data_IF_359388770122
#
_entry.id   IF_359388770122
#
_cell.length_a   1.000
_cell.length_b   1.000
_cell.length_c   1.000
_cell.angle_alpha   90.00
_cell.angle_beta   90.00
_cell.angle_gamma   90.00
#
_symmetry.space_group_name_H-M   'P 1'
#
loop_
_entity.id
_entity.type
_entity.pdbx_description
1 polymer ?
#
# COMPACT_ATOMS: atom_id res chain seq x y z
N UNK A 1 10.26 12.56 -12.28
CA UNK A 1 9.22 12.20 -12.01
C UNK A 1 8.78 10.95 -11.04
N UNK A 2 8.09 10.52 -10.31
CA UNK A 2 8.02 9.30 -9.75
C UNK A 2 7.31 8.23 -10.41
N UNK A 3 7.46 6.98 -9.67
CA UNK A 3 6.67 5.77 -10.03
C UNK A 3 6.23 5.29 -8.84
N UNK A 4 5.11 5.31 -8.71
CA UNK A 4 4.48 5.08 -7.52
C UNK A 4 3.43 3.47 -8.03
N UNK A 5 3.95 2.29 -7.33
CA UNK A 5 3.01 1.05 -7.33
C UNK A 5 2.43 0.74 -5.93
N UNK A 6 1.43 -0.02 -6.28
CA UNK A 6 0.70 -0.38 -4.80
C UNK A 6 -0.08 -1.87 -5.29
N UNK A 7 0.10 -2.94 -4.42
CA UNK A 7 -0.62 -4.24 -4.73
C UNK A 7 -1.45 -4.65 -3.59
N UNK A 8 -1.40 -3.75 -2.34
CA UNK A 8 -2.10 -4.20 -1.48
C UNK A 8 -3.70 -4.93 -1.22
N UNK A 9 -4.37 -3.98 -2.33
CA UNK A 9 -5.71 -4.19 -2.14
C UNK A 9 -6.09 -4.15 -3.70
N UNK A 10 -6.11 -4.90 -4.99
CA UNK A 10 -5.97 -4.83 -5.86
C UNK A 10 -4.37 -4.55 -6.82
N UNK A 11 -4.42 -3.94 -7.75
CA UNK A 11 -3.00 -3.51 -8.44
C UNK A 11 -3.01 -1.97 -8.69
N UNK A 12 -2.27 -1.23 -8.15
CA UNK A 12 -1.91 0.15 -8.77
C UNK A 12 -0.67 0.68 -9.50
N UNK A 13 -0.65 1.26 -10.62
CA UNK A 13 0.65 1.97 -10.61
C UNK A 13 0.04 3.35 -11.54
N UNK A 14 1.07 4.33 -10.92
CA UNK A 14 0.58 5.71 -11.53
C UNK A 14 2.50 6.33 -11.70
N UNK A 15 2.22 7.67 -12.71
CA UNK A 15 4.00 7.93 -12.83
C UNK A 15 2.71 9.24 -12.00
N UNK A 16 3.93 10.35 -11.12
CA UNK A 16 3.55 11.65 -10.67
C UNK A 16 4.81 12.61 -10.59
N UNK A 17 4.28 13.66 -10.78
CA UNK A 17 5.16 14.53 -11.10
C UNK A 17 5.51 15.51 -9.31
N UNK A 18 6.66 14.91 -9.30
CA UNK A 18 7.03 15.67 -7.38
C UNK A 18 6.93 16.96 -7.41
N UNK A 19 6.94 17.99 -8.23
CA UNK A 19 6.81 19.65 -8.01
C UNK A 19 5.59 20.21 -7.52
N UNK A 20 4.41 18.73 -8.46
CA UNK A 20 3.31 19.11 -8.41
C UNK A 20 2.15 18.70 -7.27
N UNK A 21 2.74 17.30 -6.97
CA UNK A 21 2.09 16.27 -6.13
C UNK A 21 1.25 15.45 -7.16
N UNK A 22 0.59 15.93 -8.80
CA UNK A 22 -0.54 15.70 -9.63
C UNK A 22 -0.42 14.15 -10.49
N UNK A 23 -0.50 13.06 -10.89
CA UNK A 23 -0.46 12.12 -11.63
C UNK A 23 -0.64 12.50 -12.84
N UNK A 24 0.56 12.06 -13.73
CA UNK A 24 0.66 12.14 -15.75
C UNK A 24 -0.02 11.51 -15.76
N UNK A 25 0.03 9.96 -15.21
CA UNK A 25 -0.89 8.79 -15.72
C UNK A 25 -1.06 7.79 -14.76
N UNK A 26 -1.91 7.11 -14.60
CA UNK A 26 -2.17 6.19 -13.89
C UNK A 26 -3.28 4.65 -14.22
N UNK A 27 -2.98 3.83 -13.76
CA UNK A 27 -3.70 2.37 -13.99
C UNK A 27 -4.26 1.86 -12.89
N UNK A 28 -5.38 1.30 -12.44
CA UNK A 28 -5.37 0.18 -11.55
C UNK A 28 -6.42 -0.86 -11.90
N UNK A 29 -6.86 -1.81 -11.34
CA UNK A 29 -7.64 -2.83 -11.10
C UNK A 29 -7.67 -3.43 -9.89
N UNK A 30 -9.52 -3.48 -9.55
CA UNK A 30 -9.90 -4.42 -8.30
C UNK A 30 -9.43 -5.96 -7.96
N UNK A 31 -9.21 -6.76 -9.15
CA UNK A 31 -8.67 -7.73 -9.62
C UNK A 31 -7.30 -8.63 -8.83
N UNK A 32 -7.53 -8.50 -7.49
CA UNK A 32 -6.21 -8.88 -6.56
C UNK A 32 -5.57 -10.42 -7.31
N UNK A 33 -6.36 -11.16 -8.08
CA UNK A 33 -5.71 -12.30 -8.58
C UNK A 33 -4.89 -12.30 -9.74
N UNK A 34 -4.32 -10.92 -10.34
CA UNK A 34 -3.70 -10.59 -11.23
C UNK A 34 -2.75 -9.94 -10.94
N UNK A 35 -2.17 -9.72 -9.93
CA UNK A 35 -0.82 -8.75 -9.86
C UNK A 35 -0.09 -9.04 -10.60
N UNK A 36 0.87 -10.31 -11.43
CA UNK A 36 1.87 -10.63 -11.58
C UNK A 36 1.84 -10.64 -13.15
N UNK A 37 0.49 -10.66 -13.79
CA UNK A 37 -0.25 -10.34 -15.09
C UNK A 37 -0.19 -9.17 -15.24
N UNK A 38 -0.65 -8.10 -14.78
CA UNK A 38 -0.97 -6.55 -14.74
C UNK A 38 0.26 -5.60 -14.78
N UNK A 39 1.07 -5.96 -13.66
CA UNK A 39 2.20 -5.59 -13.43
C UNK A 39 2.86 -4.89 -13.84
N UNK A 40 3.73 -5.55 -15.04
CA UNK A 40 4.25 -5.47 -16.28
C UNK A 40 4.05 -4.42 -17.46
N UNK A 41 2.76 -4.81 -17.91
CA UNK A 41 1.63 -4.31 -18.31
C UNK A 41 1.25 -2.30 -18.34
N UNK A 42 0.69 -2.49 -16.93
CA UNK A 42 1.04 -1.43 -16.50
C UNK A 42 1.76 -0.39 -16.28
N UNK A 43 3.04 -1.11 -16.20
CA UNK A 43 4.32 -0.10 -15.97
C UNK A 43 4.85 0.60 -17.05
N UNK A 44 4.62 -0.18 -18.28
CA UNK A 44 4.86 -0.07 -19.63
C UNK A 44 3.68 1.06 -20.24
N UNK A 45 2.48 0.95 -19.84
CA UNK A 45 1.27 1.83 -20.11
C UNK A 45 1.45 3.42 -19.07
N UNK A 46 1.81 3.57 -18.35
CA UNK A 46 1.72 4.82 -17.36
C UNK A 46 2.68 5.49 -17.72
N UNK A 47 4.10 4.85 -18.19
CA UNK A 47 5.21 5.54 -19.05
C UNK A 47 4.60 6.16 -19.97
N UNK A 48 4.03 5.53 -20.84
CA UNK A 48 4.23 5.69 -22.35
C UNK A 48 3.08 6.74 -22.45
N UNK A 49 1.91 7.12 -21.36
CA UNK A 49 1.19 7.48 -21.49
C UNK A 49 1.70 9.14 -20.99
N UNK A 50 2.47 8.86 -20.01
CA UNK A 50 2.64 10.10 -19.47
C UNK A 50 4.03 10.79 -20.36
N UNK A 51 4.59 10.29 -21.24
CA UNK A 51 5.39 10.56 -22.22
C UNK A 51 6.97 10.65 -21.73
N UNK A 52 7.12 10.15 -20.66
CA UNK A 52 8.38 9.37 -20.75
C UNK A 52 9.30 8.16 -20.78
N UNK A 53 10.28 8.18 -20.10
CA UNK A 53 10.90 6.65 -20.24
C UNK A 53 11.37 6.98 -18.72
N UNK A 54 11.67 5.05 -18.80
CA UNK A 54 12.09 4.82 -17.50
C UNK A 54 13.58 5.89 -16.62
N UNK A 55 14.23 6.19 -17.87
CA UNK A 55 15.26 7.06 -17.40
C UNK A 55 14.72 8.48 -16.70
N UNK A 56 13.69 8.78 -16.91
CA UNK A 56 13.21 10.14 -16.66
C UNK A 56 12.22 10.41 -14.82
N UNK A 57 12.04 8.76 -13.84
CA UNK A 57 12.29 8.15 -13.17
C UNK A 57 13.10 8.41 -12.13
N UNK A 58 12.91 9.12 -10.92
CA UNK A 58 13.93 10.02 -9.93
C UNK A 58 13.50 9.20 -8.24
N UNK A 59 13.20 8.46 -8.46
CA UNK A 59 12.40 7.40 -7.66
C UNK A 59 11.25 6.53 -7.41
N UNK A 60 11.43 5.71 -6.71
CA UNK A 60 9.84 4.42 -7.13
C UNK A 60 9.47 4.18 -5.46
N UNK A 61 8.34 4.81 -5.24
CA UNK A 61 7.21 4.60 -4.89
C UNK A 61 6.78 3.43 -4.07
N UNK A 62 6.85 2.54 -3.09
CA UNK A 62 6.47 1.45 -3.11
C UNK A 62 5.07 1.05 -1.89
N UNK A 63 4.14 0.40 -2.09
CA UNK A 63 3.02 0.69 -1.00
C UNK A 63 3.52 -0.62 -0.58
N UNK A 64 3.65 -0.94 1.13
CA UNK A 64 4.03 -1.62 1.88
C UNK A 64 2.95 -2.41 2.55
N UNK A 65 2.10 -1.94 2.60
CA UNK A 65 1.05 -2.85 3.09
C UNK A 65 0.38 -1.73 4.00
N UNK A 66 -0.81 -2.31 4.30
CA UNK A 66 -1.16 -3.61 4.97
C UNK A 66 -2.14 -4.20 3.43
N UNK A 67 -1.97 -5.80 3.41
CA UNK A 67 -2.60 -6.42 2.44
C UNK A 67 -2.15 -7.74 2.32
N UNK A 68 -2.17 -8.74 1.51
CA UNK A 68 -2.11 -10.25 1.20
C UNK A 68 -0.54 -10.33 0.47
N UNK A 69 0.01 -11.21 1.54
CA UNK A 69 0.87 -12.07 0.94
C UNK A 69 1.69 -11.73 -0.32
N UNK A 70 0.75 -12.51 -1.19
CA UNK A 70 1.31 -12.59 -2.46
C UNK A 70 1.16 -11.65 -3.13
N UNK A 71 0.28 -10.42 -3.05
CA UNK A 71 -0.22 -9.31 -3.64
C UNK A 71 1.13 -8.46 -3.25
N UNK A 72 1.18 -8.07 -2.07
CA UNK A 72 2.39 -7.42 -1.30
C UNK A 72 3.47 -7.82 -2.22
N UNK A 73 3.87 -8.97 -2.02
CA UNK A 73 5.55 -9.32 -2.59
C UNK A 73 5.74 -8.91 -3.95
N UNK A 74 4.30 -9.15 -5.00
CA UNK A 74 4.99 -8.82 -6.73
C UNK A 74 5.06 -7.46 -6.63
N UNK A 75 3.83 -6.17 -6.00
CA UNK A 75 4.57 -4.90 -5.75
C UNK A 75 5.75 -4.82 -5.23
N UNK A 76 6.42 -4.84 -4.31
CA UNK A 76 7.64 -4.71 -3.86
C UNK A 76 8.65 -5.11 -4.79
N UNK A 77 8.81 -6.77 -4.89
CA UNK A 77 9.53 -6.74 -6.06
C UNK A 77 9.69 -6.04 -7.46
N UNK A 78 8.63 -5.53 -7.90
CA UNK A 78 8.30 -4.88 -8.83
C UNK A 78 9.23 -3.46 -8.91
N UNK A 79 8.47 -2.84 -7.56
CA UNK A 79 9.32 -1.69 -7.50
C UNK A 79 10.65 -1.47 -6.94
N UNK A 80 11.23 -2.41 -6.18
CA UNK A 80 12.92 -2.81 -5.78
C UNK A 80 13.42 -3.20 -6.99
N UNK A 81 13.09 -4.11 -7.73
CA UNK A 81 13.87 -4.12 -9.27
C UNK A 81 13.83 -3.19 -10.12
N UNK A 82 12.65 -2.20 -10.47
CA UNK A 82 12.65 -1.17 -11.30
C UNK A 82 13.55 0.00 -10.45
N UNK A 83 13.75 0.20 -9.35
CA UNK A 83 14.44 1.10 -8.55
C UNK A 83 16.17 0.91 -9.04
N UNK A 84 16.32 -0.65 -8.66
CA UNK A 84 17.59 -0.74 -8.74
C UNK A 84 18.05 -1.02 -10.19
N UNK A 85 17.23 -1.54 -11.34
CA UNK A 85 17.72 -0.95 -12.89
C UNK A 85 17.89 0.07 -13.15
N UNK A 86 17.35 0.86 -12.67
CA UNK A 86 17.45 2.71 -12.79
C UNK A 86 18.52 3.65 -11.91
N UNK A 87 19.13 2.45 -10.82
CA UNK A 87 20.10 2.96 -9.91
C UNK A 87 19.53 4.39 -9.16
N UNK A 88 17.91 4.23 -8.60
CA UNK A 88 17.29 5.34 -8.20
C UNK A 88 16.71 4.85 -6.79
N UNK A 89 16.14 5.68 -5.69
CA UNK A 89 15.86 5.17 -4.46
C UNK A 89 14.48 4.40 -4.17
N UNK A 90 14.03 3.65 -3.88
CA UNK A 90 13.16 3.24 -3.43
C UNK A 90 12.31 4.05 -1.82
N UNK A 91 11.23 4.24 -2.25
CA UNK A 91 10.45 5.48 -1.31
C UNK A 91 9.13 4.72 -1.03
N UNK A 92 9.49 3.71 0.51
CA UNK A 92 8.19 3.11 0.92
C UNK A 92 7.51 3.92 1.69
N UNK A 93 5.80 3.28 1.48
CA UNK A 93 5.19 4.11 2.18
C UNK A 93 4.02 3.20 2.80
N UNK A 94 3.40 3.57 3.59
CA UNK A 94 1.81 2.44 3.86
C UNK A 94 0.97 2.92 3.01
N UNK A 95 0.20 1.82 2.53
CA UNK A 95 -0.51 1.92 1.73
C UNK A 95 -1.48 2.91 2.20
N UNK A 96 -2.44 2.40 2.94
CA UNK A 96 -3.79 2.85 4.14
C UNK A 96 -4.06 4.39 3.90
N UNK A 97 -2.03 5.28 4.17
CA UNK A 97 -1.86 6.44 4.02
C UNK A 97 -2.28 6.84 2.80
N UNK A 98 -2.56 6.55 1.81
CA UNK A 98 -3.19 6.95 0.53
C UNK A 98 -4.57 7.27 0.78
N UNK A 99 -5.76 6.42 1.27
CA UNK A 99 -6.55 6.63 1.23
C UNK A 99 -6.66 7.39 2.51
N UNK A 100 -6.14 7.91 3.36
CA UNK A 100 -6.22 8.77 4.53
C UNK A 100 -5.89 10.41 4.07
N UNK A 101 -4.81 10.58 2.39
CA UNK A 101 -4.58 11.69 2.07
C UNK A 101 -6.06 12.50 1.19
N UNK A 102 -6.63 11.11 0.53
CA UNK A 102 -7.80 11.17 0.01
C UNK A 102 -9.33 11.82 0.82
N UNK A 103 -9.69 10.78 1.41
CA UNK A 103 -10.34 11.50 2.63
C UNK A 103 -10.29 13.33 3.23
N UNK A 104 -8.80 13.14 3.61
CA UNK A 104 -8.31 14.92 3.35
C UNK A 104 -8.53 15.89 2.81
N UNK A 105 -8.12 15.69 1.50
CA UNK A 105 -8.38 16.52 0.33
C UNK A 105 -10.20 16.52 -0.27
N UNK A 106 -11.09 15.43 0.23
CA UNK A 106 -11.99 15.25 0.35
C UNK A 106 -12.84 16.48 1.31
N UNK A 107 -12.22 16.72 2.58
CA UNK A 107 -12.48 17.70 3.65
C UNK A 107 -13.19 17.07 4.40
N UNK A 108 -13.55 15.41 4.83
CA UNK A 108 -13.74 14.72 6.06
C UNK A 108 -13.39 15.64 7.05
N UNK A 109 -14.32 15.50 7.95
CA UNK A 109 -14.18 16.33 9.39
C UNK A 109 -13.80 15.09 10.47
N UNK A 110 -12.82 15.60 10.96
CA UNK A 110 -12.52 14.36 12.36
C UNK A 110 -11.75 12.94 12.24
N UNK A 111 -11.30 12.50 12.90
CA UNK A 111 -10.70 11.25 13.10
C UNK A 111 -11.59 9.93 12.40
N UNK A 112 -10.53 8.71 11.86
CA UNK A 112 -11.35 7.88 11.31
C UNK A 112 -10.29 6.43 11.04
N UNK A 113 -11.25 5.67 10.68
CA UNK A 113 -10.56 4.06 10.49
C UNK A 113 -10.73 3.68 9.13
N UNK A 114 -9.03 3.08 8.24
CA UNK A 114 -9.47 2.97 7.02
C UNK A 114 -9.47 1.34 7.20
N UNK A 115 -9.93 0.92 6.29
CA UNK A 115 -10.19 -0.56 6.46
C UNK A 115 -9.91 -1.15 5.01
N UNK A 116 -9.36 -2.54 4.81
CA UNK A 116 -9.18 -2.95 3.58
C UNK A 116 -9.58 -4.53 3.66
N UNK A 117 -10.24 -5.31 2.79
CA UNK A 117 -10.36 -6.81 3.14
C UNK A 117 -9.01 -7.29 3.25
N UNK A 118 -8.64 -8.51 4.23
CA UNK A 118 -8.09 -9.29 4.86
C UNK A 118 -8.17 -10.75 4.52
N UNK A 119 -9.05 -11.06 3.52
CA UNK A 119 -9.66 -12.43 2.88
C UNK A 119 -9.89 -13.05 4.97
N UNK A 120 -10.46 -14.25 4.58
CA UNK A 120 -11.02 -14.88 5.95
C UNK A 120 -11.80 -14.36 6.89
N UNK A 121 -12.75 -13.42 6.13
CA UNK A 121 -13.64 -13.10 6.94
C UNK A 121 -12.81 -11.98 8.25
N UNK A 122 -11.75 -11.54 7.33
CA UNK A 122 -10.86 -10.32 8.41
C UNK A 122 -10.40 -9.17 7.46
N UNK A 123 -10.22 -7.65 8.15
CA UNK A 123 -10.13 -6.76 7.66
C UNK A 123 -8.85 -6.26 7.95
N UNK A 124 -7.89 -5.96 7.05
CA UNK A 124 -6.90 -4.67 7.76
C UNK A 124 -7.35 -3.24 8.18
N UNK A 125 -6.95 -3.07 9.30
CA UNK A 125 -7.22 -1.27 9.63
C UNK A 125 -6.21 -0.77 9.78
N UNK A 126 -6.53 0.42 9.81
CA UNK A 126 -5.71 2.18 10.03
C UNK A 126 -5.98 2.81 10.74
N UNK A 127 -6.00 3.79 12.16
CA UNK A 127 -6.81 5.02 12.08
C UNK A 127 -5.93 6.09 12.62
N UNK A 128 -6.21 6.70 11.81
CA UNK A 128 -5.64 8.43 11.49
C UNK A 128 -6.62 9.57 12.52
N UNK A 129 -6.00 10.14 12.62
CA UNK A 129 -6.49 11.50 13.53
C UNK A 129 -7.14 12.80 12.71
N UNK A 130 -8.00 13.74 12.72
CA UNK A 130 -8.64 14.58 12.49
C UNK A 130 -6.96 15.62 11.25
N UNK A 131 -6.01 14.98 11.78
CA UNK A 131 -4.89 16.36 10.92
C UNK A 131 -4.46 14.85 10.03
N UNK A 132 -4.92 13.93 9.76
CA UNK A 132 -4.59 12.36 8.22
C UNK A 132 -3.23 11.26 8.83
N UNK A 133 -2.47 11.95 10.38
CA UNK A 133 -1.60 11.35 11.23
C UNK A 133 -2.23 9.70 11.44
N UNK A 134 -1.23 8.68 10.69
CA UNK A 134 -1.47 7.50 11.43
C UNK A 134 -1.33 7.46 12.66
N UNK A 135 -2.42 7.13 13.44
CA UNK A 135 -2.23 7.39 14.79
C UNK A 135 -2.05 5.90 15.74
N UNK A 136 -2.70 4.97 15.12
CA UNK A 136 -2.77 3.29 15.34
C UNK A 136 -2.64 2.45 14.22
N UNK A 137 -2.11 0.90 14.44
CA UNK A 137 -2.18 0.08 12.96
C UNK A 137 -0.95 0.61 12.43
N UNK A 138 -0.66 -0.31 11.21
CA UNK A 138 -1.23 -0.93 10.79
C UNK A 138 -1.96 -2.35 11.29
N UNK A 139 -2.94 -2.80 11.19
CA UNK A 139 -3.50 -3.79 12.11
C UNK A 139 -4.33 -4.78 11.43
N UNK A 140 -4.89 -6.31 12.11
CA UNK A 140 -5.01 -7.08 11.90
C UNK A 140 -6.21 -7.72 12.66
N UNK A 141 -7.54 -7.77 12.27
CA UNK A 141 -9.10 -8.26 13.10
C UNK A 141 -9.82 -9.38 12.50
N UNK A 142 -10.94 -9.62 13.04
CA UNK A 142 -12.19 -9.67 12.75
C UNK A 142 -12.91 -8.87 12.87
N UNK A 143 -14.16 -8.34 11.80
CA UNK A 143 -14.96 -7.59 12.36
C UNK A 143 -15.51 -7.35 13.39
N UNK A 144 -16.05 -9.04 13.92
CA UNK A 144 -16.29 -8.88 15.30
C UNK A 144 -15.43 -8.24 16.23
N UNK A 145 -14.39 -7.98 16.57
CA UNK A 145 -13.34 -8.07 17.35
C UNK A 145 -12.59 -6.85 17.04
N UNK A 146 -12.73 -6.44 16.11
CA UNK A 146 -12.27 -4.58 15.30
C UNK A 146 -12.08 -3.83 16.50
N UNK A 147 -13.49 -3.34 17.24
CA UNK A 147 -13.53 -2.57 18.52
C UNK A 147 -12.22 -3.22 19.64
N UNK A 148 -11.90 -4.28 19.94
CA UNK A 148 -11.33 -4.35 20.68
C UNK A 148 -9.97 -4.45 20.42
N UNK A 149 -9.49 -4.83 19.11
CA UNK A 149 -8.22 -4.82 18.23
C UNK A 149 -7.84 -3.02 18.49
N UNK A 150 -8.85 -2.24 18.13
CA UNK A 150 -8.49 -1.07 17.95
C UNK A 150 -8.54 -0.31 19.45
N UNK A 151 -9.07 -0.41 20.51
CA UNK A 151 -9.05 -0.03 21.95
C UNK A 151 -8.01 -0.58 22.59
N UNK A 152 -7.15 -1.97 22.26
CA UNK A 152 -6.16 -1.87 22.72
C UNK A 152 -4.86 -0.89 21.90
N UNK A 153 -4.65 -0.81 21.21
CA UNK A 153 -3.27 0.24 20.64
C UNK A 153 -4.13 1.68 20.90
N UNK A 154 -5.25 2.33 20.88
CA UNK A 154 -5.97 3.57 20.59
C UNK A 154 -7.31 3.85 21.01
N UNK A 155 -7.87 3.86 22.24
CA UNK A 155 -8.89 3.51 23.13
C UNK A 155 -10.05 4.28 22.57
N UNK A 156 -9.47 5.57 22.30
CA UNK A 156 -10.62 6.86 21.80
C UNK A 156 -11.15 6.13 20.53
N UNK A 157 -10.66 5.44 19.48
CA UNK A 157 -11.02 5.58 17.97
C UNK A 157 -11.87 4.38 18.02
N UNK A 158 -12.53 3.91 18.69
CA UNK A 158 -13.35 2.83 18.77
C UNK A 158 -14.46 3.41 18.36
N UNK A 159 -15.03 4.44 18.10
CA UNK A 159 -16.29 5.16 18.12
C UNK A 159 -15.78 5.82 16.78
N UNK A 160 -14.55 6.17 16.14
CA UNK A 160 -14.57 6.84 14.87
C UNK A 160 -15.15 6.15 13.68
N UNK A 161 -15.35 7.14 12.82
CA UNK A 161 -16.04 6.68 11.08
C UNK A 161 -15.17 5.76 10.84
N UNK A 162 -15.47 4.83 9.85
CA UNK A 162 -14.84 3.94 9.31
C UNK A 162 -15.33 3.71 7.67
N UNK A 163 -13.90 3.89 7.24
CA UNK A 163 -13.87 3.91 5.50
C UNK A 163 -13.20 2.66 5.16
N UNK A 164 -14.39 2.06 4.56
CA UNK A 164 -13.82 0.52 3.61
C UNK A 164 -13.44 0.78 2.27
N UNK A 165 -12.34 0.51 1.53
CA UNK A 165 -11.95 0.92 0.18
C UNK A 165 -11.80 -0.46 -0.04
N UNK A 166 -12.02 -0.50 -1.58
CA UNK A 166 -11.85 -1.74 -2.52
C UNK A 166 -9.89 -2.24 -2.95
N UNK A 167 -9.56 -0.61 -3.29
CA UNK A 167 -8.43 -0.66 -3.58
C UNK A 167 -7.38 0.45 -3.18
N UNK A 168 -6.23 0.61 -3.48
CA UNK A 168 -5.59 1.90 -3.19
C UNK A 168 -4.96 2.63 -4.00
N UNK A 169 -5.15 3.47 -4.62
CA UNK A 169 -4.74 4.76 -5.72
C UNK A 169 -2.63 4.93 -5.46
N UNK A 170 -2.71 4.16 -6.36
CA UNK A 170 -0.97 4.53 -5.77
C UNK A 170 -0.73 5.75 -6.23
N UNK A 171 -1.97 6.92 -7.26
CA UNK A 171 -0.49 8.31 -7.44
C UNK A 171 -0.91 8.81 -6.15
N UNK A 172 -1.73 8.50 -5.23
CA UNK A 172 -1.87 9.15 -3.88
C UNK A 172 -0.55 8.84 -3.14
N UNK A 173 0.08 7.45 -2.70
CA UNK A 173 1.06 7.20 -2.38
C UNK A 173 2.26 8.68 -3.33
N UNK A 174 2.29 8.04 -4.63
CA UNK A 174 2.68 9.10 -5.56
C UNK A 174 3.04 10.69 -4.62
N UNK A 175 2.12 11.54 -4.74
CA UNK A 175 1.30 12.57 -4.21
C UNK A 175 2.03 12.56 -3.15
N UNK A 176 1.71 11.55 -1.51
CA UNK A 176 2.21 11.92 -0.38
C UNK A 176 3.95 11.99 -0.67
N UNK A 177 4.64 10.72 -1.50
CA UNK A 177 6.52 10.82 -1.45
C UNK A 177 6.96 12.29 -2.06
N UNK A 178 6.00 13.41 -2.91
CA UNK A 178 6.21 13.87 -3.12
C UNK A 178 6.39 15.03 -2.14
N UNK A 179 5.22 15.24 -1.25
CA UNK A 179 5.54 16.16 -0.12
C UNK A 179 5.94 15.50 1.16
N UNK A 180 6.62 14.38 1.43
CA UNK A 180 7.67 14.18 2.03
C UNK A 180 8.97 14.13 1.54
N UNK A 181 9.30 14.35 0.48
CA UNK A 181 10.32 14.73 0.00
C UNK A 181 10.83 16.39 -0.15
N UNK A 182 9.59 17.19 -0.39
CA UNK A 182 9.68 18.58 -0.26
C UNK A 182 9.49 19.12 1.65
N UNK A 183 9.44 18.34 1.79
CA UNK A 183 9.47 18.81 3.65
C UNK A 183 10.79 18.04 4.25
N UNK A 184 11.07 17.02 3.75
CA UNK A 184 12.43 16.13 4.62
C UNK A 184 11.74 15.54 5.25
N UNK A 185 10.27 14.98 5.54
CA UNK A 185 9.52 14.12 6.39
C UNK A 185 10.55 12.47 6.34
N UNK A 186 10.42 11.75 6.96
CA UNK A 186 10.97 10.37 6.82
C UNK A 186 9.75 9.47 6.08
N UNK A 187 10.26 8.48 5.51
CA UNK A 187 9.75 7.30 4.96
C UNK A 187 9.30 6.61 5.89
N UNK A 188 8.88 5.69 5.64
CA UNK A 188 8.80 4.17 6.50
C UNK A 188 9.51 2.95 5.97
N UNK A 189 9.55 2.52 7.32
CA UNK A 189 10.86 1.39 7.00
C UNK A 189 10.68 0.51 5.16
N UNK A 190 11.66 0.27 4.39
CA UNK A 190 11.67 -0.67 3.58
C UNK A 190 11.45 -2.09 3.86
N UNK A 191 10.52 -2.28 4.77
CA UNK A 191 9.92 -3.76 5.25
C UNK A 191 8.22 -3.81 4.91
N UNK A 192 7.78 -4.87 4.30
CA UNK A 192 6.93 -5.52 3.94
C UNK A 192 5.58 -5.73 5.53
N UNK A 193 4.87 -4.87 5.22
CA UNK A 193 3.58 -5.45 6.66
C UNK A 193 2.98 -6.33 6.41
N UNK A 194 3.64 -7.37 6.41
CA UNK A 194 3.42 -8.89 6.50
C UNK A 194 2.63 -9.06 7.75
N UNK A 195 1.31 -9.02 7.83
CA UNK A 195 0.57 -8.88 9.40
C UNK A 195 -0.45 -10.19 9.53
N UNK A 196 0.00 -10.95 8.52
CA UNK A 196 -0.27 -12.56 8.76
C UNK A 196 0.55 -13.50 8.02
N UNK A 197 0.79 -14.53 9.19
CA UNK A 197 1.90 -15.36 8.58
C UNK A 197 1.36 -15.87 7.35
N UNK A 198 2.48 -16.30 6.33
CA UNK A 198 2.43 -17.18 5.12
C UNK A 198 1.91 -18.22 5.56
N UNK A 199 0.59 -19.16 4.92
CA UNK A 199 -0.08 -20.02 4.92
C UNK A 199 1.37 -21.26 4.58
N UNK A 200 1.89 -21.10 5.52
CA UNK A 200 2.81 -22.50 5.12
C UNK A 200 2.51 -23.89 6.11
N UNK A 201 1.94 -24.54 5.13
CA UNK A 201 2.12 -25.99 5.92
C UNK A 201 2.96 -26.69 5.90
N UNK A 202 3.89 -26.70 7.37
CA UNK A 202 4.91 -27.64 8.00
C UNK A 202 4.56 -28.53 7.17
N UNK A 203 6.16 -29.00 6.31
CA UNK A 203 5.90 -30.16 5.99
C UNK A 203 5.88 -31.29 6.96
N UNK A 204 5.09 -32.24 7.24
CA UNK A 204 4.89 -32.98 8.19
C UNK A 204 5.92 -33.82 8.13
N UNK A 205 6.56 -34.68 9.23
CA UNK A 205 7.67 -35.26 9.57
C UNK A 205 7.97 -36.89 8.23
N UNK A 206 8.94 -36.73 7.93
CA UNK A 206 9.04 -37.37 7.00
C UNK A 206 8.79 -39.23 7.17
N UNK A 207 7.92 -39.86 5.77
CA UNK A 207 7.31 -40.71 6.68
C UNK A 207 8.44 -41.90 6.18
N UNK A 208 8.48 -42.79 7.66
CA UNK A 208 9.67 -43.38 7.80
C UNK A 208 9.39 -44.89 6.59
N UNK A 209 10.50 -45.16 5.44
CA UNK A 209 10.17 -46.22 4.79
C UNK A 209 10.83 -47.32 5.30
N UNK A 210 10.03 -48.62 5.71
CA UNK A 210 10.53 -49.81 6.40
C UNK A 210 10.97 -50.77 5.41
N UNK A 211 12.54 -50.89 6.07
CA UNK A 211 13.14 -51.95 5.03
C UNK A 211 12.26 -53.49 5.66
#
# INVERSE_FOLDING_TARGET
MLLAIDTSAGTSVAVVDPATGRPLATRDTEDSRRHAEVIGPFLAEVLAEAGITGADVTGVVAGTGPGPFTGLRVGIAAARTFAAARGVPVLPLVSHDAVAADERDGRRDGPFVVLTDARRREVYWSAYDQAGARVAGPGLARPADLDEAIRASRPDAVGWDRVTVASIPAWRLGSLAADRLASGAAFDPDTALYLRDPDVTVPGAPKRVKQ
#
